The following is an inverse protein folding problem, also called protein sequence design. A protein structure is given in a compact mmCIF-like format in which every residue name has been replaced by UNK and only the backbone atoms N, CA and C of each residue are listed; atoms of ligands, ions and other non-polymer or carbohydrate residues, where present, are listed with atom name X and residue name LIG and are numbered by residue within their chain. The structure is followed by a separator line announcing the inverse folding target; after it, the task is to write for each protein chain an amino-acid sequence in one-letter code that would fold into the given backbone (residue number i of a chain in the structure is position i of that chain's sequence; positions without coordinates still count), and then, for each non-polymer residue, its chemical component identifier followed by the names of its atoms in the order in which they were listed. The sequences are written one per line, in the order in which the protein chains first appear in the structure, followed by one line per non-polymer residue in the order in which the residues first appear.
data_IF_128719502530
#
_entry.id   IF_128719502530
#
_cell.length_a   1.000
_cell.length_b   1.000
_cell.length_c   1.000
_cell.angle_alpha   90.00
_cell.angle_beta   90.00
_cell.angle_gamma   90.00
#
_symmetry.space_group_name_H-M   'P 1'
#
loop_
_entity.id
_entity.type
_entity.pdbx_description
1 polymer ?
#
# COMPACT_ATOMS: atom_id res chain seq x y z
N UNK A 1 -3.35 2.28 16.47
CA UNK A 1 -1.76 2.25 17.04
C UNK A 1 -1.36 0.90 16.96
N UNK A 2 -0.19 0.70 15.26
CA UNK A 2 0.44 -0.18 14.72
C UNK A 2 1.25 -1.39 16.12
N UNK A 3 0.43 -2.99 15.71
CA UNK A 3 1.54 -4.12 16.66
C UNK A 3 3.21 -4.01 16.29
N UNK A 4 3.36 -3.09 14.94
CA UNK A 4 4.26 -3.38 14.38
C UNK A 4 5.55 -3.55 14.60
N UNK A 5 5.99 -2.92 15.77
CA UNK A 5 7.58 -2.93 15.94
C UNK A 5 7.79 -4.04 16.91
N UNK A 6 7.21 -5.09 17.75
CA UNK A 6 7.38 -5.78 18.24
C UNK A 6 7.32 -6.72 17.27
N UNK A 7 6.79 -7.04 15.85
CA UNK A 7 6.93 -8.17 14.97
C UNK A 7 8.14 -7.92 14.64
N UNK A 8 9.19 -7.23 14.28
CA UNK A 8 10.30 -7.40 14.04
C UNK A 8 11.16 -7.64 14.87
N UNK A 9 11.31 -7.25 16.12
CA UNK A 9 11.90 -7.82 16.85
C UNK A 9 12.42 -9.42 16.76
N UNK A 10 11.61 -10.31 16.02
CA UNK A 10 12.03 -11.89 15.91
C UNK A 10 12.90 -12.05 14.87
N UNK A 11 13.20 -10.87 13.90
CA UNK A 11 13.78 -10.88 13.32
C UNK A 11 15.58 -10.52 13.53
N UNK A 12 15.62 -9.79 14.47
CA UNK A 12 17.21 -9.54 14.86
C UNK A 12 18.11 -10.73 15.44
N UNK A 13 17.26 -11.73 15.83
CA UNK A 13 17.95 -12.84 16.40
C UNK A 13 18.47 -13.93 14.84
N UNK A 14 18.08 -13.43 13.58
CA UNK A 14 18.43 -14.01 12.93
C UNK A 14 18.76 -13.03 11.20
N UNK A 15 19.99 -12.51 11.44
CA UNK A 15 20.38 -11.93 10.17
C UNK A 15 20.65 -12.12 8.93
N UNK A 16 20.89 -13.62 8.95
CA UNK A 16 21.10 -13.85 7.86
C UNK A 16 19.77 -13.62 7.00
N UNK A 17 18.64 -13.87 7.28
CA UNK A 17 17.72 -13.76 6.66
C UNK A 17 16.94 -12.72 5.57
N UNK A 18 16.56 -12.97 4.83
CA UNK A 18 16.19 -11.36 3.68
C UNK A 18 14.91 -11.46 4.21
N UNK A 19 14.25 -10.41 4.72
CA UNK A 19 12.62 -10.37 5.33
C UNK A 19 12.15 -9.41 3.97
N UNK A 20 11.10 -9.37 3.89
CA UNK A 20 10.21 -8.63 3.06
C UNK A 20 8.82 -8.32 4.05
N UNK A 21 8.85 -7.27 4.58
CA UNK A 21 8.01 -6.21 5.34
C UNK A 21 6.41 -5.40 4.37
N UNK A 22 5.16 -5.80 5.15
CA UNK A 22 4.63 -4.96 4.45
C UNK A 22 4.66 -3.13 5.04
N UNK A 23 4.97 -2.68 4.03
CA UNK A 23 5.22 -1.32 4.57
C UNK A 23 3.96 -0.22 3.58
N UNK A 24 2.99 -0.70 3.41
CA UNK A 24 1.31 0.41 2.89
C UNK A 24 1.28 0.94 4.05
N UNK A 25 1.55 1.00 5.03
CA UNK A 25 0.84 1.85 5.97
C UNK A 25 2.57 2.51 6.98
N UNK A 26 3.91 2.15 6.75
CA UNK A 26 4.51 2.51 6.69
C UNK A 26 6.04 2.38 6.41
N UNK A 27 6.38 3.25 6.18
CA UNK A 27 7.83 3.38 5.14
C UNK A 27 8.80 2.66 5.96
N UNK A 28 10.17 1.52 5.65
CA UNK A 28 11.75 1.36 5.87
C UNK A 28 11.84 1.80 6.92
N UNK A 29 12.09 3.54 6.84
CA UNK A 29 13.21 4.30 7.18
C UNK A 29 12.19 4.70 8.27
N UNK A 30 11.24 5.07 8.64
CA UNK A 30 10.62 5.01 9.58
C UNK A 30 9.96 3.73 10.81
N UNK A 31 10.23 2.87 9.77
CA UNK A 31 10.29 1.51 10.92
C UNK A 31 11.26 1.60 11.80
N UNK A 32 12.53 1.48 10.98
CA UNK A 32 14.34 1.53 11.64
C UNK A 32 14.16 2.89 12.60
N UNK A 33 13.31 3.91 12.63
CA UNK A 33 13.46 5.03 14.30
C UNK A 33 12.92 4.39 15.04
N UNK A 34 12.23 3.42 14.96
CA UNK A 34 10.55 3.37 15.44
C UNK A 34 11.06 1.77 16.43
N UNK A 35 12.57 1.04 16.12
CA UNK A 35 13.55 0.05 16.45
C UNK A 35 14.83 0.30 17.05
N UNK A 36 14.59 0.26 18.42
CA UNK A 36 16.20 0.35 19.04
C UNK A 36 17.48 0.27 18.55
N UNK A 37 17.43 -0.85 17.56
CA UNK A 37 18.41 -2.13 16.52
C UNK A 37 17.99 -1.59 15.45
N UNK A 38 19.41 -2.00 14.50
CA UNK A 38 19.76 -1.60 12.93
C UNK A 38 18.45 -2.90 12.55
N UNK A 39 17.52 -2.24 11.43
CA UNK A 39 16.96 -3.49 10.65
C UNK A 39 18.07 -4.85 10.27
N UNK A 40 17.51 -6.01 10.02
CA UNK A 40 18.16 -6.98 9.64
C UNK A 40 18.75 -6.62 8.60
N UNK A 41 19.98 -7.40 7.92
CA UNK A 41 21.06 -7.21 6.97
C UNK A 41 20.30 -6.56 5.71
N UNK A 42 19.29 -7.55 5.63
CA UNK A 42 18.71 -7.40 4.02
C UNK A 42 16.81 -7.02 4.39
N UNK A 43 16.41 -5.43 4.14
CA UNK A 43 15.04 -5.70 4.70
C UNK A 43 14.73 -5.17 2.90
N UNK A 44 13.26 -5.74 2.98
CA UNK A 44 12.33 -4.94 1.40
C UNK A 44 11.24 -4.68 2.00
N UNK A 45 10.29 -3.48 1.86
CA UNK A 45 8.78 -3.34 1.32
C UNK A 45 8.67 -3.74 0.19
N UNK A 46 6.85 -3.94 0.57
CA UNK A 46 6.33 -4.20 -0.29
C UNK A 46 4.73 -3.77 0.17
N UNK A 47 3.44 -4.16 -0.58
CA UNK A 47 2.47 -4.20 -0.13
C UNK A 47 1.87 -5.59 -0.27
N UNK A 48 1.64 -5.44 0.79
CA UNK A 48 1.05 -6.78 1.61
C UNK A 48 -0.61 -6.85 1.34
N UNK A 49 -1.20 -5.65 1.18
CA UNK A 49 -2.55 -6.05 0.64
C UNK A 49 -3.26 -6.69 -0.16
N UNK A 50 -4.57 -6.78 0.36
CA UNK A 50 -5.64 -7.52 -0.87
C UNK A 50 -5.31 -6.94 -2.35
N UNK A 51 -5.15 -7.42 -3.52
CA UNK A 51 -5.15 -7.68 -4.67
C UNK A 51 -3.66 -7.10 -5.19
N UNK A 52 -2.75 -6.96 -4.30
CA UNK A 52 -1.41 -5.95 -4.64
C UNK A 52 -0.59 -6.86 -4.71
N UNK A 53 -0.54 -8.22 -4.15
CA UNK A 53 0.48 -9.91 -3.97
C UNK A 53 0.50 -10.26 -5.54
N UNK A 54 -0.36 -10.55 -5.55
CA UNK A 54 -0.84 -11.61 -7.23
C UNK A 54 -0.58 -10.47 -8.44
N UNK A 55 0.17 -10.43 -8.69
CA UNK A 55 0.99 -9.54 -9.83
C UNK A 55 1.89 -10.33 -10.30
N UNK A 56 2.04 -9.81 -11.93
CA UNK A 56 2.96 -10.16 -12.39
C UNK A 56 4.51 -9.14 -12.28
N UNK A 57 4.33 -8.18 -11.51
CA UNK A 57 5.10 -7.01 -10.93
C UNK A 57 5.00 -6.18 -9.59
N UNK A 58 5.84 -6.45 -9.31
CA UNK A 58 5.90 -6.35 -7.65
C UNK A 58 6.52 -5.14 -7.28
N UNK A 59 5.87 -4.27 -6.69
CA UNK A 59 6.84 -3.15 -6.64
C UNK A 59 7.29 -3.07 -5.03
N UNK A 60 8.67 -2.73 -4.69
CA UNK A 60 9.80 -3.04 -3.95
C UNK A 60 10.22 -1.76 -3.57
N UNK A 61 10.43 -1.58 -2.25
CA UNK A 61 11.23 -0.70 -1.70
C UNK A 61 12.19 -1.14 -0.80
N UNK A 62 13.47 -0.55 -0.74
CA UNK A 62 15.03 -0.98 -0.20
C UNK A 62 15.67 0.11 0.47
N UNK A 63 16.25 -0.14 1.92
CA UNK A 63 17.17 0.96 2.51
C UNK A 63 18.40 1.22 1.72
N UNK A 64 18.77 0.17 1.00
CA UNK A 64 20.54 0.68 0.28
C UNK A 64 20.04 -0.40 -1.20
N UNK A 65 20.71 0.63 -1.99
CA UNK A 65 21.02 0.12 -3.31
C UNK A 65 21.91 -1.24 -3.41
N UNK A 66 22.50 -1.22 -2.84
CA UNK A 66 23.39 -2.30 -2.70
C UNK A 66 22.74 -3.84 -2.93
N UNK A 67 21.63 -3.51 -1.63
CA UNK A 67 20.71 -5.11 -2.23
C UNK A 67 20.00 -5.49 -3.56
N UNK A 68 20.21 -4.57 -4.14
CA UNK A 68 19.14 -4.91 -5.44
C UNK A 68 19.55 -5.67 -5.80
N UNK A 69 20.56 -6.18 -6.33
CA UNK A 69 21.03 -7.96 -7.10
C UNK A 69 20.59 -8.90 -6.44
N UNK A 70 20.89 -8.82 -5.09
CA UNK A 70 19.60 -9.53 -4.61
C UNK A 70 18.26 -9.96 -4.17
N UNK A 71 17.55 -8.49 -4.59
CA UNK A 71 16.25 -8.61 -4.77
C UNK A 71 15.74 -9.28 -5.99
N UNK A 72 16.73 -8.80 -7.11
CA UNK A 72 16.18 -9.50 -8.52
C UNK A 72 16.33 -10.84 -8.94
N UNK A 73 17.68 -11.89 -8.12
CA UNK A 73 17.60 -13.16 -7.67
C UNK A 73 16.28 -13.04 -7.33
N UNK A 74 15.59 -12.98 -5.98
CA UNK A 74 14.63 -13.69 -5.30
C UNK A 74 13.95 -13.29 -6.29
N UNK A 75 13.38 -12.41 -6.91
CA UNK A 75 12.05 -12.28 -7.62
C UNK A 75 12.20 -13.14 -8.65
N UNK A 76 12.99 -13.04 -9.55
CA UNK A 76 13.67 -14.40 -10.26
C UNK A 76 12.97 -15.85 -9.81
N UNK A 77 13.59 -16.34 -8.40
CA UNK A 77 13.10 -17.34 -8.21
C UNK A 77 11.93 -17.73 -7.53
N UNK A 78 11.09 -16.61 -7.42
CA UNK A 78 9.67 -16.17 -7.51
C UNK A 78 8.72 -15.94 -8.42
N UNK A 79 9.49 -16.52 -9.57
CA UNK A 79 8.79 -15.77 -11.27
C UNK A 79 7.92 -14.91 -10.97
N UNK A 80 8.20 -13.83 -10.58
CA UNK A 80 7.67 -12.59 -10.70
C UNK A 80 9.49 -10.98 -10.81
N UNK A 81 7.86 -10.51 -11.51
CA UNK A 81 9.13 -9.35 -11.92
C UNK A 81 9.41 -8.12 -10.84
N UNK A 82 10.23 -7.44 -10.69
CA UNK A 82 9.73 -6.49 -9.68
C UNK A 82 10.25 -5.11 -10.13
N UNK A 83 9.71 -3.65 -9.32
CA UNK A 83 10.44 -2.91 -9.54
C UNK A 83 10.79 -1.94 -8.69
N UNK A 84 12.02 -1.31 -8.00
CA UNK A 84 12.51 -0.70 -6.90
C UNK A 84 11.92 0.86 -7.10
N UNK A 85 11.08 0.94 -6.33
CA UNK A 85 10.37 2.41 -5.69
C UNK A 85 11.09 3.11 -4.30
N UNK A 86 10.39 4.27 -4.78
CA UNK A 86 11.72 4.87 -3.66
C UNK A 86 10.34 4.66 -1.81
N UNK A 87 11.28 4.70 -0.79
CA UNK A 87 10.72 3.45 0.39
C UNK A 87 9.76 4.90 0.83
N UNK A 88 8.63 4.84 0.50
CA UNK A 88 7.35 6.06 1.23
C UNK A 88 6.08 5.23 1.54
N UNK A 89 5.19 5.76 2.03
CA UNK A 89 4.15 4.79 2.86
C UNK A 89 3.18 5.47 1.50
N UNK A 90 2.35 3.91 1.68
CA UNK A 90 1.92 3.84 0.33
C UNK A 90 1.97 3.37 -0.90
N UNK A 91 3.86 3.02 -1.01
CA UNK A 91 4.20 2.84 -2.25
C UNK A 91 3.77 3.66 -3.48
N UNK A 92 3.73 3.18 -4.55
CA UNK A 92 2.95 3.31 -5.89
C UNK A 92 1.58 3.26 -5.96
N UNK A 93 1.62 2.15 -6.69
CA UNK A 93 0.57 1.74 -6.82
C UNK A 93 -1.01 1.86 -5.78
N UNK A 94 -0.74 1.15 -4.60
CA UNK A 94 -1.74 1.72 -3.26
C UNK A 94 -2.45 2.60 -3.28
N UNK A 95 -1.30 3.75 -2.95
CA UNK A 95 -1.32 5.42 -3.38
C UNK A 95 -2.54 5.94 -4.08
N UNK A 96 -2.14 5.48 -5.22
CA UNK A 96 -3.07 5.99 -6.74
C UNK A 96 -4.39 5.42 -7.00
N UNK A 97 -4.52 3.74 -6.42
CA UNK A 97 -5.40 3.10 -6.02
C UNK A 97 -6.40 3.70 -5.02
N UNK A 98 -5.97 3.80 -4.21
CA UNK A 98 -6.89 4.26 -2.95
C UNK A 98 -7.11 5.60 -3.41
N UNK A 99 -6.20 6.73 -3.81
CA UNK A 99 -7.13 8.14 -4.36
C UNK A 99 -7.76 8.17 -5.26
N UNK A 100 -7.89 7.17 -6.11
CA UNK A 100 -9.09 6.92 -6.92
C UNK A 100 -10.56 6.36 -6.17
N UNK A 101 -10.20 5.54 -5.12
CA UNK A 101 -11.23 5.12 -4.66
C UNK A 101 -12.17 6.50 -3.79
N UNK A 102 -11.08 7.64 -3.12
CA UNK A 102 -11.48 8.51 -2.69
C UNK A 102 -12.40 9.38 -3.32
N UNK A 103 -11.93 9.34 -4.76
CA UNK A 103 -12.69 10.17 -5.56
C UNK A 103 -13.92 9.79 -5.97
N UNK A 104 -14.02 8.63 -6.01
CA UNK A 104 -15.43 7.82 -6.42
C UNK A 104 -16.24 8.42 -5.31
N UNK A 105 -15.91 8.02 -4.30
CA UNK A 105 -16.72 8.45 -3.10
C UNK A 105 -16.75 9.87 -2.93
N UNK A 106 -16.16 10.89 -2.97
CA UNK A 106 -16.60 12.04 -2.84
C UNK A 106 -17.55 12.19 -3.89
N UNK A 107 -17.22 11.69 -5.55
CA UNK A 107 -18.39 11.78 -6.63
C UNK A 107 -19.72 11.47 -6.04
N UNK A 108 -19.93 10.42 -5.47
CA UNK A 108 -21.44 9.61 -5.15
C UNK A 108 -21.97 10.72 -3.99
N UNK A 109 -21.20 10.92 -2.91
CA UNK A 109 -21.43 11.95 -1.69
C UNK A 109 -22.21 13.39 -2.55
N UNK A 110 -21.39 14.02 -3.45
CA UNK A 110 -21.71 14.68 -4.11
C UNK A 110 -23.10 14.95 -4.71
N UNK A 111 -23.42 13.45 -5.14
CA UNK A 111 -24.83 12.72 -5.79
C UNK A 111 -24.67 13.08 -7.25
N UNK A 112 -23.25 13.36 -7.58
CA UNK A 112 -23.00 13.43 -9.00
C UNK A 112 -23.31 12.26 -10.14
N UNK A 113 -23.23 10.83 -9.13
CA UNK A 113 -23.25 9.68 -10.17
C UNK A 113 -23.22 8.59 -9.15
N UNK A 114 -24.37 7.34 -9.60
CA UNK A 114 -24.54 5.95 -8.64
C UNK A 114 -23.22 5.23 -8.75
N UNK A 115 -22.89 4.55 -7.44
CA UNK A 115 -21.57 3.35 -7.42
C UNK A 115 -21.27 3.04 -8.80
N UNK A 116 -22.27 2.34 -9.57
CA UNK A 116 -22.86 1.08 -10.52
C UNK A 116 -22.64 2.23 -11.42
N UNK A 117 -22.40 3.22 -12.10
CA UNK A 117 -22.22 4.23 -13.02
C UNK A 117 -20.75 4.91 -12.92
N UNK A 118 -20.28 5.05 -12.07
CA UNK A 118 -18.56 5.49 -11.79
C UNK A 118 -18.09 3.82 -11.91
N UNK A 119 -18.27 3.05 -11.44
CA UNK A 119 -17.38 2.11 -12.10
C UNK A 119 -17.61 1.34 -13.59
N UNK A 120 -18.39 1.49 -14.01
CA UNK A 120 -19.29 1.42 -15.52
C UNK A 120 -18.27 2.07 -16.37
N UNK A 121 -18.15 3.35 -16.17
CA UNK A 121 -17.40 4.54 -16.60
C UNK A 121 -16.07 4.59 -16.53
N UNK A 122 -15.75 4.38 -15.48
CA UNK A 122 -14.29 3.83 -15.16
C UNK A 122 -13.51 2.65 -15.94
N UNK A 123 -14.24 1.61 -16.12
CA UNK A 123 -14.29 0.39 -17.00
C UNK A 123 -14.33 0.82 -18.30
N UNK A 124 -15.35 1.12 -18.59
CA UNK A 124 -15.15 1.51 -20.31
C UNK A 124 -14.41 2.82 -20.52
N UNK A 125 -14.38 4.25 -19.90
CA UNK A 125 -13.84 5.20 -20.50
C UNK A 125 -12.18 5.30 -20.27
N UNK A 126 -11.48 4.31 -19.18
CA UNK A 126 -10.46 4.44 -18.66
C UNK A 126 -9.65 3.27 -19.06
N UNK A 127 -10.35 2.38 -19.75
CA UNK A 127 -10.41 0.98 -19.72
C UNK A 127 -9.67 0.12 -18.27
N UNK A 128 -9.66 0.43 -17.41
CA UNK A 128 -9.36 0.08 -15.77
C UNK A 128 -10.21 -1.60 -15.67
N UNK A 129 -9.10 -2.35 -15.26
CA UNK A 129 -9.90 -4.20 -15.26
C UNK A 129 -11.15 -3.99 -13.59
N UNK A 130 -11.11 -3.38 -13.04
CA UNK A 130 -12.17 -3.10 -12.23
C UNK A 130 -12.65 -1.45 -12.02
N UNK A 131 -14.14 -1.31 -11.93
CA UNK A 131 -13.96 -0.09 -11.00
C UNK A 131 -13.70 0.23 -9.54
N UNK A 132 -13.63 1.45 -9.50
CA UNK A 132 -13.46 2.38 -7.86
C UNK A 132 -14.12 1.35 -7.08
N UNK A 133 -15.19 1.43 -6.81
CA UNK A 133 -16.04 0.45 -6.14
C UNK A 133 -15.82 -1.33 -5.76
N UNK A 134 -15.35 -1.84 -7.07
CA UNK A 134 -15.12 -3.27 -6.79
C UNK A 134 -13.88 -3.45 -6.47
N UNK A 135 -12.80 -2.39 -6.68
CA UNK A 135 -11.95 -2.19 -6.31
C UNK A 135 -11.48 -2.20 -4.53
N UNK A 136 -12.29 -1.13 -3.94
CA UNK A 136 -12.82 -0.98 -2.81
C UNK A 136 -13.28 -2.58 -2.22
N UNK A 137 -13.98 -3.31 -2.84
CA UNK A 137 -14.40 -4.43 -2.22
C UNK A 137 -13.29 -5.03 -1.84
N UNK A 138 -12.56 -5.53 -3.14
CA UNK A 138 -11.40 -6.63 -2.80
C UNK A 138 -10.68 -6.53 -2.06
N UNK A 139 -10.03 -4.76 -1.87
CA UNK A 139 -9.05 -4.50 -1.13
C UNK A 139 -9.26 -4.08 0.29
N UNK A 140 -10.82 -4.21 0.58
CA UNK A 140 -11.21 -3.85 1.75
C UNK A 140 -11.56 -2.67 2.08
N UNK A 141 -12.58 -1.86 2.44
CA UNK A 141 -12.59 -0.61 2.87
C UNK A 141 -12.04 0.32 3.98
N UNK A 142 -11.85 -0.80 4.46
CA UNK A 142 -10.76 -0.50 6.52
C UNK A 142 -9.03 -0.48 5.64
N UNK A 143 -8.78 -1.18 4.68
CA UNK A 143 -7.21 -1.17 4.43
C UNK A 143 -7.21 0.40 3.39
N UNK A 144 -7.99 0.71 2.44
CA UNK A 144 -7.83 2.08 1.85
C UNK A 144 -8.25 3.44 2.67
N UNK A 145 -9.14 3.15 3.57
CA UNK A 145 -9.26 4.17 4.39
C UNK A 145 -7.58 4.56 5.21
N UNK A 146 -7.05 3.06 5.71
CA UNK A 146 -5.93 2.97 6.70
C UNK A 146 -4.77 3.74 5.41
N UNK A 147 -4.45 3.11 4.72
CA UNK A 147 -3.37 3.96 3.77
C UNK A 147 -3.86 5.27 3.31
N UNK A 148 -5.21 5.71 2.98
CA UNK A 148 -4.90 6.99 2.89
C UNK A 148 -4.84 7.85 4.02
N UNK A 149 -5.37 7.85 5.14
CA UNK A 149 -5.01 8.14 6.53
C UNK A 149 -3.45 8.03 6.98
N UNK A 150 -2.74 7.20 6.58
CA UNK A 150 -1.26 6.73 7.10
C UNK A 150 -0.23 7.67 6.08
N UNK A 151 -0.92 8.04 4.25
CA UNK A 151 -0.21 8.92 3.68
C UNK A 151 -0.42 10.53 4.01
N UNK A 152 -1.74 11.07 4.44
CA UNK A 152 -2.19 12.23 4.93
C UNK A 152 -1.40 12.51 6.12
N UNK A 153 -1.71 11.46 7.22
CA UNK A 153 -0.45 11.67 8.02
C UNK A 153 1.18 12.12 7.80
N UNK A 154 1.65 11.14 7.27
CA UNK A 154 3.19 11.70 6.40
C UNK A 154 3.31 13.31 5.98
N UNK A 155 2.15 13.36 4.79
CA UNK A 155 2.54 14.62 3.84
C UNK A 155 1.44 15.97 4.65
N UNK A 156 0.60 15.28 4.95
CA UNK A 156 -0.17 16.51 5.78
C UNK A 156 -0.33 17.70 4.39
N UNK A 157 -0.58 16.53 2.97
CA UNK A 157 -1.13 17.58 2.23
C UNK A 157 -2.57 17.11 2.16
N UNK A 158 -3.45 18.47 2.10
CA UNK A 158 -5.03 18.03 2.10
C UNK A 158 -5.33 17.88 0.63
N UNK A 159 -5.04 17.05 -0.31
CA UNK A 159 -5.30 16.25 -1.24
C UNK A 159 -5.31 15.18 -1.26
N UNK A 160 -4.94 14.41 0.12
CA UNK A 160 -5.17 12.54 0.05
C UNK A 160 -5.80 12.99 2.04
N UNK A 161 -7.15 13.89 2.20
CA UNK A 161 -7.96 14.31 2.96
C UNK A 161 -9.13 13.01 2.47
N UNK A 162 -9.65 12.58 3.71
CA UNK A 162 -10.78 11.80 3.28
C UNK A 162 -11.94 11.85 3.15
N UNK A 163 -12.66 11.29 2.02
CA UNK A 163 -14.26 11.68 1.61
C UNK A 163 -14.87 10.64 2.97
N UNK A 164 -15.87 12.14 3.60
CA UNK A 164 -16.64 11.68 5.06
C UNK A 164 -17.34 10.30 4.72
N UNK A 165 -17.99 9.99 3.31
CA UNK A 165 -18.56 8.38 3.33
C UNK A 165 -17.67 7.70 3.31
N UNK A 166 -16.60 7.61 2.53
CA UNK A 166 -15.50 6.42 2.82
C UNK A 166 -15.15 6.41 4.55
N UNK A 167 -14.94 7.47 4.81
CA UNK A 167 -14.83 7.21 6.79
C UNK A 167 -16.01 6.77 7.44
N UNK A 168 -16.89 6.83 7.21
CA UNK A 168 -18.25 6.31 7.61
C UNK A 168 -18.29 5.24 7.34
N UNK A 169 -17.83 4.82 6.23
CA UNK A 169 -18.12 3.06 5.62
C UNK A 169 -17.37 1.85 5.87
N UNK A 170 -16.09 3.06 6.85
CA UNK A 170 -14.86 2.06 7.60
C UNK A 170 -14.81 1.71 8.56
N UNK A 171 -15.83 2.70 9.49
CA UNK A 171 -15.62 2.22 10.36
C UNK A 171 -17.02 1.31 10.83
N UNK A 172 -18.11 0.79 10.16
CA UNK A 172 -18.80 -0.30 9.77
C UNK A 172 -18.72 -1.30 9.78
N UNK A 173 -18.98 -2.17 10.62
CA UNK A 173 -18.30 -3.61 11.30
C UNK A 173 -18.80 -4.72 10.18
#
# INVERSE_FOLDING_TARGET
MARFPQQIEVYFDHPELTVFLNTSLISLHELGRHVDHKLPSTVFGFCGLPTFLNRPLLEVSMCTVADKAKLVEICKNLNTECVVVDDRIGLVTPRVICMIINEAYCTVEEGTATREDIDLAMKLGTNYPLGPFEWAKKIGIRNVYEVLNAVYEDTKDERYRICSLLNKESTLP
#
